data_IF_509932539032
#
_entry.id   IF_509932539032
#
_cell.length_a   1.000
_cell.length_b   1.000
_cell.length_c   1.000
_cell.angle_alpha   90.00
_cell.angle_beta   90.00
_cell.angle_gamma   90.00
#
_symmetry.space_group_name_H-M   'P 1'
#
loop_
_entity.id
_entity.type
_entity.pdbx_description
1 polymer ?
#
# COMPACT_ATOMS: atom_id res chain seq x y z
N UNK A 1 -25.08 -42.68 37.37
CA UNK A 1 -25.14 -42.32 38.63
C UNK A 1 -24.55 -40.96 38.94
N UNK A 2 -24.75 -40.03 39.20
CA UNK A 2 -24.52 -38.41 39.50
C UNK A 2 -24.88 -38.25 41.10
N UNK A 3 -23.93 -36.97 41.54
CA UNK A 3 -23.59 -36.26 42.31
C UNK A 3 -23.33 -34.74 41.65
N UNK A 4 -24.29 -33.93 41.42
CA UNK A 4 -24.73 -33.06 42.91
C UNK A 4 -24.26 -31.84 43.21
N UNK A 5 -24.46 -30.88 42.93
CA UNK A 5 -24.17 -29.63 44.17
C UNK A 5 -22.95 -28.59 44.46
N UNK A 6 -23.24 -28.20 43.04
CA UNK A 6 -23.69 -26.33 43.83
C UNK A 6 -22.55 -25.70 45.16
N UNK A 7 -22.52 -24.77 45.09
CA UNK A 7 -22.47 -23.13 45.53
C UNK A 7 -21.59 -22.21 45.76
N UNK A 8 -22.10 -21.37 45.33
CA UNK A 8 -21.66 -19.94 46.09
C UNK A 8 -19.93 -19.73 46.04
N UNK A 9 -19.62 -18.48 45.55
CA UNK A 9 -20.05 -17.03 45.82
C UNK A 9 -19.08 -15.53 46.29
N UNK A 10 -18.87 -14.73 46.02
CA UNK A 10 -18.50 -13.30 46.71
C UNK A 10 -16.79 -13.06 45.88
N UNK A 11 -16.85 -12.01 45.88
CA UNK A 11 -16.57 -10.62 45.55
C UNK A 11 -16.48 -9.30 45.34
N UNK A 12 -16.98 -8.57 45.31
CA UNK A 12 -16.53 -7.19 44.57
C UNK A 12 -15.33 -6.45 44.27
N UNK A 13 -16.19 -5.55 43.31
CA UNK A 13 -15.63 -3.83 43.32
C UNK A 13 -14.20 -3.52 43.17
N UNK A 14 -14.22 -2.92 41.63
CA UNK A 14 -13.36 -2.02 41.26
C UNK A 14 -14.32 -0.65 40.96
N UNK A 15 -14.01 -0.16 41.36
CA UNK A 15 -14.68 1.59 41.42
C UNK A 15 -14.88 2.26 40.26
N UNK A 16 -16.38 2.58 39.99
CA UNK A 16 -16.30 3.92 39.09
C UNK A 16 -16.31 4.61 39.76
N UNK A 17 -15.07 5.49 39.63
CA UNK A 17 -15.16 7.15 39.80
C UNK A 17 -15.45 7.80 39.13
N UNK A 18 -17.13 8.30 39.16
CA UNK A 18 -17.77 8.97 38.42
C UNK A 18 -16.59 11.01 39.00
N UNK A 19 -16.07 11.19 38.36
CA UNK A 19 -15.97 12.21 38.90
C UNK A 19 -17.02 13.86 37.62
N UNK A 20 -17.68 14.08 38.47
CA UNK A 20 -18.36 15.25 37.59
C UNK A 20 -17.90 16.27 37.92
N UNK A 21 -17.51 16.66 36.73
CA UNK A 21 -16.48 18.39 36.59
C UNK A 21 -17.66 18.97 35.69
N UNK A 22 -18.31 20.08 36.43
CA UNK A 22 -19.25 21.32 36.41
C UNK A 22 -17.88 22.14 35.30
N UNK A 23 -18.15 22.00 34.03
CA UNK A 23 -17.24 22.84 32.92
C UNK A 23 -17.87 24.00 32.81
N UNK A 24 -17.91 25.10 33.54
CA UNK A 24 -18.33 26.37 32.97
C UNK A 24 -18.27 26.66 31.16
N UNK A 25 -19.19 27.27 30.57
CA UNK A 25 -18.54 27.47 29.11
C UNK A 25 -17.68 28.97 29.46
N UNK A 26 -16.53 28.57 28.68
CA UNK A 26 -16.09 29.72 28.54
C UNK A 26 -16.28 31.03 27.26
N UNK A 27 -16.06 32.10 27.87
CA UNK A 27 -16.50 33.22 27.27
C UNK A 27 -16.02 33.49 25.27
N UNK A 28 -16.59 33.58 24.54
CA UNK A 28 -15.82 33.46 22.84
C UNK A 28 -14.46 34.68 22.61
N UNK A 29 -13.50 33.57 22.90
CA UNK A 29 -12.44 35.01 22.21
C UNK A 29 -12.05 35.12 20.74
N UNK A 30 -12.09 35.98 20.26
CA UNK A 30 -11.67 36.06 19.52
C UNK A 30 -10.60 35.65 18.43
N UNK A 31 -11.36 34.79 17.50
CA UNK A 31 -10.23 33.96 16.53
C UNK A 31 -9.33 34.83 15.91
N UNK A 32 -8.20 34.12 16.50
CA UNK A 32 -6.98 34.88 15.28
C UNK A 32 -7.21 34.03 14.29
N UNK A 33 -6.91 34.38 13.13
CA UNK A 33 -6.26 33.59 11.71
C UNK A 33 -5.53 32.87 11.58
N UNK A 34 -5.92 31.30 11.34
CA UNK A 34 -5.21 29.85 11.93
C UNK A 34 -3.52 30.16 10.73
N UNK A 35 -2.53 30.28 11.15
CA UNK A 35 -1.51 30.02 10.18
C UNK A 35 -1.81 29.26 9.09
N UNK A 36 -1.01 29.63 7.63
CA UNK A 36 -1.58 28.65 6.56
C UNK A 36 -0.65 26.95 6.93
N UNK A 37 -1.17 26.17 6.03
CA UNK A 37 -1.14 24.84 6.02
C UNK A 37 -0.23 24.80 5.99
N UNK A 38 0.77 23.98 6.26
CA UNK A 38 2.25 23.83 4.84
C UNK A 38 2.09 22.48 4.17
N UNK A 39 2.64 23.02 3.29
CA UNK A 39 2.58 21.92 1.85
C UNK A 39 2.69 20.52 2.53
N UNK A 40 1.57 19.78 2.49
CA UNK A 40 1.76 18.08 2.57
C UNK A 40 2.74 17.60 1.72
N UNK A 41 3.45 16.89 2.00
CA UNK A 41 4.89 16.30 1.13
C UNK A 41 4.11 15.37 0.22
N UNK A 42 3.65 15.77 -1.05
CA UNK A 42 2.93 14.63 -2.03
C UNK A 42 3.69 13.85 -2.22
N UNK A 43 3.17 12.49 -2.01
CA UNK A 43 3.38 10.74 -2.19
C UNK A 43 4.35 11.20 -3.92
N UNK A 44 5.15 10.28 -3.80
CA UNK A 44 6.37 9.71 -5.21
C UNK A 44 5.29 9.69 -6.12
N UNK A 45 4.94 10.41 -7.16
CA UNK A 45 4.39 10.64 -8.40
C UNK A 45 4.94 9.35 -9.23
N UNK A 46 4.17 8.50 -9.51
CA UNK A 46 4.58 7.19 -10.87
C UNK A 46 4.19 7.90 -11.93
N UNK A 47 5.47 7.96 -12.61
CA UNK A 47 5.47 9.20 -13.99
C UNK A 47 5.16 7.65 -14.84
N UNK A 48 4.64 8.29 -16.01
CA UNK A 48 4.27 7.18 -17.06
C UNK A 48 3.12 6.59 -16.93
N UNK A 49 3.05 5.19 -17.95
CA UNK A 49 1.95 4.28 -18.29
C UNK A 49 2.44 2.82 -16.84
N UNK A 50 1.53 2.33 -16.70
CA UNK A 50 1.95 1.55 -15.33
C UNK A 50 1.19 0.30 -15.71
N UNK A 51 1.52 -1.06 -15.07
CA UNK A 51 0.80 -2.47 -15.52
C UNK A 51 -0.18 -2.11 -14.22
N UNK A 52 -1.58 -2.89 -14.80
CA UNK A 52 -2.56 -3.18 -13.86
C UNK A 52 -2.50 -4.74 -13.17
N UNK A 53 -3.12 -5.29 -12.37
CA UNK A 53 -2.82 -6.56 -11.66
C UNK A 53 -3.79 -7.59 -12.55
N UNK A 54 -4.35 -7.17 -13.53
CA UNK A 54 -4.85 -7.69 -14.90
C UNK A 54 -3.71 -7.93 -15.74
N UNK A 55 -2.58 -7.01 -16.14
CA UNK A 55 -1.29 -7.61 -17.05
C UNK A 55 -1.75 -6.74 -17.96
N UNK A 56 -2.99 -5.56 -18.44
CA UNK A 56 -2.78 -4.38 -18.89
C UNK A 56 -2.40 -3.26 -18.51
N UNK A 57 -1.65 -2.45 -19.95
CA UNK A 57 -1.22 -1.10 -19.57
C UNK A 57 -1.82 -0.10 -19.77
N UNK A 58 -1.98 0.65 -18.64
CA UNK A 58 -2.87 1.94 -18.73
C UNK A 58 -2.50 2.88 -19.99
N UNK A 59 -1.55 2.77 -19.96
CA UNK A 59 -1.33 3.69 -21.43
C UNK A 59 -0.21 3.12 -22.75
N UNK A 60 -0.05 3.75 -23.39
CA UNK A 60 0.96 3.05 -24.51
C UNK A 60 2.95 2.86 -24.06
N UNK A 61 3.35 2.46 -24.29
CA UNK A 61 5.21 2.45 -23.49
C UNK A 61 5.32 3.37 -24.01
N UNK A 62 6.51 3.66 -23.73
CA UNK A 62 7.17 4.95 -23.44
C UNK A 62 8.48 4.28 -25.04
N UNK A 63 8.54 3.34 -25.28
CA UNK A 63 9.14 2.80 -26.35
C UNK A 63 10.84 3.40 -26.69
N UNK A 64 11.26 3.80 -25.64
CA UNK A 64 12.70 4.11 -25.65
C UNK A 64 13.72 3.03 -25.25
N UNK A 65 12.98 2.09 -24.19
CA UNK A 65 14.19 1.02 -23.87
C UNK A 65 14.12 0.06 -25.08
N UNK A 66 15.51 -0.25 -25.42
CA UNK A 66 15.40 -1.49 -26.33
C UNK A 66 16.16 -3.02 -25.71
N UNK A 67 16.21 -2.89 -24.25
CA UNK A 67 16.72 -4.06 -23.55
C UNK A 67 16.09 -3.85 -22.49
N UNK A 68 15.94 -5.65 -21.73
CA UNK A 68 15.00 -5.15 -20.09
C UNK A 68 16.52 -5.56 -19.21
N UNK A 69 16.81 -4.09 -18.66
CA UNK A 69 17.45 -3.82 -17.95
C UNK A 69 17.17 -2.51 -16.50
N UNK A 70 17.70 -2.62 -15.21
CA UNK A 70 16.97 -1.51 -14.28
C UNK A 70 16.84 -0.29 -15.16
N UNK A 71 15.68 0.37 -14.85
CA UNK A 71 15.02 1.69 -15.23
C UNK A 71 14.07 1.81 -16.41
N UNK A 72 13.65 0.72 -16.75
CA UNK A 72 12.42 0.74 -17.63
C UNK A 72 11.20 0.65 -16.91
N UNK A 73 10.42 1.05 -17.54
CA UNK A 73 8.99 1.18 -17.50
C UNK A 73 8.07 -0.27 -17.63
N UNK A 74 7.08 -0.52 -16.69
CA UNK A 74 6.56 -1.70 -16.27
C UNK A 74 6.16 -1.62 -17.99
N UNK A 75 5.52 -0.83 -18.65
CA UNK A 75 4.83 -1.18 -19.89
C UNK A 75 5.91 -1.38 -20.99
N UNK A 76 7.16 -1.08 -20.79
CA UNK A 76 8.09 -1.14 -21.32
C UNK A 76 8.74 -2.69 -21.42
N UNK A 77 8.60 -3.49 -20.18
CA UNK A 77 8.58 -4.94 -20.06
C UNK A 77 7.62 -5.71 -21.06
N UNK A 78 6.62 -4.95 -20.95
CA UNK A 78 5.27 -5.71 -21.38
C UNK A 78 5.95 -5.80 -22.90
N UNK A 79 6.12 -4.70 -23.87
CA UNK A 79 6.18 -4.69 -24.71
C UNK A 79 7.48 -5.22 -25.46
N UNK A 80 8.69 -5.28 -24.93
CA UNK A 80 9.56 -5.85 -24.82
C UNK A 80 9.69 -7.43 -24.94
N UNK A 81 8.59 -7.70 -23.57
CA UNK A 81 8.45 -9.62 -23.85
C UNK A 81 7.84 -10.38 -24.79
N UNK A 82 6.98 -8.87 -25.51
CA UNK A 82 6.11 -9.30 -26.80
C UNK A 82 4.85 -10.20 -26.19
N UNK A 83 4.63 -10.35 -24.97
CA UNK A 83 3.32 -11.41 -24.39
C UNK A 83 2.86 -11.01 -23.03
N UNK A 84 2.02 -11.13 -22.70
CA UNK A 84 1.11 -10.55 -21.26
C UNK A 84 2.35 -11.33 -19.96
N UNK A 85 1.96 -11.08 -19.77
CA UNK A 85 2.70 -11.51 -18.15
C UNK A 85 2.06 -12.62 -17.54
N UNK A 86 2.85 -13.55 -16.93
CA UNK A 86 2.17 -14.74 -16.30
C UNK A 86 1.27 -14.17 -15.27
N UNK A 87 1.76 -13.54 -13.99
CA UNK A 87 0.89 -12.87 -12.85
C UNK A 87 1.74 -11.49 -13.03
N UNK A 88 0.95 -10.66 -11.93
CA UNK A 88 1.25 -9.37 -11.70
C UNK A 88 0.58 -9.12 -10.68
N UNK A 89 1.36 -8.68 -9.43
CA UNK A 89 1.22 -8.48 -8.25
C UNK A 89 1.79 -6.77 -8.00
N UNK A 90 0.61 -5.89 -7.76
CA UNK A 90 0.56 -4.80 -7.01
C UNK A 90 0.41 -4.12 -5.91
N UNK A 91 1.45 -3.50 -5.28
CA UNK A 91 1.53 -3.39 -3.64
C UNK A 91 2.08 -1.68 -3.96
N UNK A 92 2.22 -1.68 -2.53
CA UNK A 92 3.11 -0.57 -1.83
C UNK A 92 3.54 -0.96 -0.98
N UNK A 93 4.74 -0.21 -0.91
CA UNK A 93 5.98 -0.77 0.02
C UNK A 93 6.96 0.78 0.50
N UNK A 94 7.99 0.49 0.77
CA UNK A 94 8.42 1.72 1.56
C UNK A 94 8.78 2.69 0.52
N UNK A 95 9.22 2.60 -0.63
CA UNK A 95 9.42 3.64 -1.57
C UNK A 95 8.09 4.37 -2.33
N UNK A 96 7.18 3.74 -2.16
CA UNK A 96 6.07 3.83 -2.83
C UNK A 96 5.34 2.49 -3.59
N UNK A 97 4.94 3.01 -4.82
CA UNK A 97 4.15 2.08 -5.52
C UNK A 97 5.38 0.94 -5.66
N UNK A 98 5.46 -0.66 -5.74
CA UNK A 98 5.68 -1.82 -5.92
C UNK A 98 5.09 -2.42 -6.83
N UNK A 99 5.28 -3.15 -7.92
CA UNK A 99 5.08 -4.18 -8.69
C UNK A 99 6.03 -5.42 -9.08
N UNK A 100 5.20 -6.59 -8.79
CA UNK A 100 5.89 -8.40 -9.07
C UNK A 100 5.33 -8.03 -10.34
N UNK A 101 6.32 -8.69 -11.32
CA UNK A 101 5.77 -8.93 -12.49
C UNK A 101 6.32 -10.38 -12.90
N UNK A 102 5.49 -12.07 -13.14
CA UNK A 102 6.03 -13.23 -13.49
C UNK A 102 6.11 -13.09 -14.43
N UNK A 103 6.98 -13.70 -15.86
CA UNK A 103 6.70 -14.40 -16.61
C UNK A 103 7.66 -15.99 -16.67
N UNK A 104 6.55 -16.65 -17.04
CA UNK A 104 6.72 -18.33 -17.18
C UNK A 104 6.98 -18.65 -18.54
N UNK A 105 8.33 -19.47 -18.49
CA UNK A 105 8.90 -19.88 -19.94
C UNK A 105 8.65 -21.32 -19.94
N UNK A 106 8.69 -22.11 -21.16
CA UNK A 106 9.02 -23.29 -20.98
C UNK A 106 10.69 -23.83 -20.59
N UNK A 107 10.73 -24.28 -19.54
CA UNK A 107 11.98 -24.07 -18.80
C UNK A 107 12.84 -23.27 -17.94
N UNK A 108 12.02 -21.97 -18.00
CA UNK A 108 12.28 -20.77 -17.44
C UNK A 108 11.27 -19.64 -16.34
N UNK A 109 11.86 -19.60 -15.91
CA UNK A 109 10.94 -18.58 -14.52
C UNK A 109 12.01 -17.46 -14.32
N UNK A 110 10.91 -16.17 -14.55
CA UNK A 110 11.30 -14.53 -14.74
C UNK A 110 10.52 -13.64 -13.69
N UNK A 111 11.04 -13.21 -12.54
CA UNK A 111 10.90 -12.37 -11.55
C UNK A 111 11.24 -10.86 -11.84
N UNK A 112 11.02 -9.69 -12.06
CA UNK A 112 10.90 -7.99 -12.80
C UNK A 112 9.94 -7.35 -11.75
N UNK A 113 10.79 -7.17 -10.22
CA UNK A 113 10.71 -6.22 -9.44
C UNK A 113 10.39 -4.80 -9.62
N UNK A 114 9.25 -3.98 -9.84
CA UNK A 114 9.29 -2.37 -9.67
C UNK A 114 9.02 -1.83 -8.66
N UNK A 115 9.46 -0.48 -8.92
CA UNK A 115 9.82 0.45 -8.08
C UNK A 115 9.38 1.59 -8.60
N UNK A 116 8.14 2.54 -8.22
CA UNK A 116 7.33 3.56 -9.04
C UNK A 116 7.60 3.71 -10.24
N UNK A 117 7.08 2.76 -10.80
CA UNK A 117 7.05 2.29 -12.53
C UNK A 117 8.40 2.42 -12.84
N UNK A 118 9.93 1.50 -12.44
CA UNK A 118 11.07 1.61 -12.88
C UNK A 118 11.35 -0.25 -12.42
N UNK A 119 11.82 -0.49 -13.57
CA UNK A 119 12.39 -1.85 -13.11
C UNK A 119 13.65 -1.76 -11.85
N UNK A 120 13.62 -2.47 -10.96
CA UNK A 120 14.87 -1.89 -9.73
C UNK A 120 15.72 -3.79 -10.37
N UNK A 121 15.36 -4.97 -10.37
CA UNK A 121 15.95 -5.91 -10.78
C UNK A 121 15.41 -7.46 -11.26
N UNK A 122 16.09 -8.26 -11.55
CA UNK A 122 15.79 -9.35 -12.26
C UNK A 122 15.82 -10.67 -11.71
N UNK A 123 15.15 -11.76 -11.35
CA UNK A 123 15.57 -12.68 -10.90
C UNK A 123 14.72 -14.17 -11.76
N UNK A 124 15.95 -14.78 -11.78
CA UNK A 124 15.60 -16.28 -12.76
C UNK A 124 16.04 -17.40 -11.92
#
# INVERSE_FOLDING_TARGET
MKPASAALALILALGACTSTEVRTPPVPAAVKPAPPAAPSVSAPTVSGPVLAPDGTCTGPAGGSATAIEPGIGECDLVRLKGKPPTDVLVGEGRAGREVQVLYTEPGAKELYFFVNNRLDRVVK
#
